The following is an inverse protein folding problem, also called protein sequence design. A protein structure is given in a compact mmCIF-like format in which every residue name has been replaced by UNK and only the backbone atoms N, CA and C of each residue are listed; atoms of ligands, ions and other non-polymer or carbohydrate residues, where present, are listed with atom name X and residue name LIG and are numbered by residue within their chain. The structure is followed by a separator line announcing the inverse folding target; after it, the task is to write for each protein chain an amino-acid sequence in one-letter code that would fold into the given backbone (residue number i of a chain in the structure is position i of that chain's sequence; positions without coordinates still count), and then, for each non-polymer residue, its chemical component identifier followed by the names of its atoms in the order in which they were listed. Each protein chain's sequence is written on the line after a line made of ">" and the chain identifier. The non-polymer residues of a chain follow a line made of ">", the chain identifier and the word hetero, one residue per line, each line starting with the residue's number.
data_IF_453701164406
#
_entry.id   IF_453701164406
#
_cell.length_a   1.000
_cell.length_b   1.000
_cell.length_c   1.000
_cell.angle_alpha   90.00
_cell.angle_beta   90.00
_cell.angle_gamma   90.00
#
_symmetry.space_group_name_H-M   'P 1'
#
loop_
_entity.id
_entity.type
_entity.pdbx_description
1 polymer ?
#
# COMPACT_ATOMS: atom_id res chain seq x y z
N UNK A 1 -9.71 2.03 -0.44
CA UNK A 1 -8.55 2.09 0.76
C UNK A 1 -7.69 0.68 0.83
N UNK A 2 -6.64 0.37 0.81
CA UNK A 2 -6.10 -0.59 1.37
C UNK A 2 -6.60 -1.45 2.13
N UNK A 3 -6.46 -2.94 1.92
CA UNK A 3 -7.08 -3.64 2.49
C UNK A 3 -6.32 -3.40 4.34
N UNK A 4 -5.61 -3.03 4.17
CA UNK A 4 -4.70 -3.36 5.46
C UNK A 4 -5.37 -1.83 6.49
N UNK A 5 -5.31 -0.95 5.99
CA UNK A 5 -5.99 0.25 6.79
C UNK A 5 -7.60 -0.06 6.82
N UNK A 6 -8.16 -0.77 6.08
CA UNK A 6 -9.55 -1.15 6.05
C UNK A 6 -9.81 -2.21 7.61
N UNK A 7 -8.51 -2.78 7.48
CA UNK A 7 -8.50 -3.97 8.58
C UNK A 7 -8.15 -3.14 10.16
N UNK A 8 -7.71 -2.16 10.10
CA UNK A 8 -6.99 -1.15 11.54
C UNK A 8 -7.81 -0.56 11.22
N UNK A 9 -8.96 0.20 10.61
CA UNK A 9 -10.07 1.07 10.56
C UNK A 9 -11.10 -0.13 11.76
N UNK A 10 -11.32 -0.98 11.10
CA UNK A 10 -12.43 -2.20 11.77
C UNK A 10 -11.86 -2.47 13.43
N UNK A 11 -10.86 -2.64 13.22
CA UNK A 11 -10.03 -3.36 14.44
C UNK A 11 -10.28 -1.64 14.99
N UNK A 12 -10.05 -1.00 14.84
CA UNK A 12 -10.12 -0.02 15.86
C UNK A 12 -11.70 0.68 16.28
N UNK A 13 -12.14 0.49 15.30
CA UNK A 13 -13.97 0.49 15.56
C UNK A 13 -14.65 -0.42 16.32
N UNK A 14 -14.07 -1.42 16.28
CA UNK A 14 -14.48 -2.50 17.01
C UNK A 14 -14.11 -2.61 18.86
N UNK A 15 -13.12 -1.70 19.10
CA UNK A 15 -12.83 -0.70 20.40
C UNK A 15 -13.23 0.38 20.58
N UNK A 16 -13.41 1.31 21.77
CA UNK A 16 -13.40 1.97 22.15
C UNK A 16 -12.45 3.31 21.53
N UNK A 17 -13.04 3.97 20.96
CA UNK A 17 -12.31 5.14 19.58
C UNK A 17 -11.03 5.50 20.68
N UNK A 18 -9.87 5.88 20.20
CA UNK A 18 -8.87 6.31 20.79
C UNK A 18 -8.80 7.76 21.22
N UNK A 19 -8.76 8.01 22.49
CA UNK A 19 -8.65 9.60 22.81
C UNK A 19 -8.26 10.57 22.10
N UNK A 20 -7.32 9.92 21.70
CA UNK A 20 -6.46 10.79 20.51
C UNK A 20 -6.82 11.11 19.33
N UNK A 21 -7.27 10.07 18.70
CA UNK A 21 -8.03 10.07 17.51
C UNK A 21 -9.30 10.92 17.69
N UNK A 22 -10.22 10.67 18.82
CA UNK A 22 -11.44 11.98 18.72
C UNK A 22 -10.58 13.24 18.84
N UNK A 23 -9.77 13.42 19.86
CA UNK A 23 -9.09 15.19 20.10
C UNK A 23 -8.52 15.33 18.47
N UNK A 24 -7.71 14.60 18.07
CA UNK A 24 -7.42 14.81 16.34
C UNK A 24 -8.50 15.39 15.57
N UNK A 25 -9.32 14.52 15.73
CA UNK A 25 -10.79 14.47 14.70
C UNK A 25 -11.64 15.97 15.20
N UNK A 26 -11.39 16.15 16.50
CA UNK A 26 -12.53 17.80 16.68
C UNK A 26 -11.59 19.05 16.63
N UNK A 27 -10.01 18.63 16.88
CA UNK A 27 -8.57 20.22 16.34
C UNK A 27 -8.86 20.14 15.15
N UNK A 28 -8.82 19.30 14.44
CA UNK A 28 -8.93 19.14 12.94
C UNK A 28 -10.48 20.16 12.30
N UNK A 29 -11.85 19.48 12.48
CA UNK A 29 -12.39 19.88 12.59
C UNK A 29 -12.86 21.86 13.12
N UNK A 30 -11.95 22.39 13.66
CA UNK A 30 -11.61 23.36 14.63
C UNK A 30 -11.26 24.21 13.64
N UNK A 31 -9.96 23.60 12.92
CA UNK A 31 -8.69 24.36 12.40
C UNK A 31 -9.53 24.13 10.92
N UNK A 32 -10.51 23.35 10.32
CA UNK A 32 -11.16 23.60 9.28
C UNK A 32 -11.99 24.98 9.66
N UNK A 33 -12.63 25.12 10.07
CA UNK A 33 -13.74 26.34 10.19
C UNK A 33 -13.49 27.70 10.41
N UNK A 34 -11.94 27.84 11.73
CA UNK A 34 -11.62 29.54 12.30
C UNK A 34 -10.66 29.92 10.89
N UNK A 35 -11.17 31.04 10.91
CA UNK A 35 -9.95 32.10 10.51
C UNK A 35 -8.29 31.77 11.12
N UNK A 36 -7.87 31.68 9.85
CA UNK A 36 -6.40 31.93 10.14
C UNK A 36 -5.99 33.07 10.02
N UNK A 37 -6.11 34.12 9.77
CA UNK A 37 -5.34 35.72 9.76
C UNK A 37 -4.72 35.73 8.38
N UNK A 38 -4.68 34.61 7.24
CA UNK A 38 -4.24 34.70 5.79
C UNK A 38 -4.73 34.10 5.12
N UNK A 39 -5.08 35.51 3.62
CA UNK A 39 -6.12 34.55 2.83
C UNK A 39 -5.72 33.93 2.03
N UNK A 40 -4.89 33.66 1.75
CA UNK A 40 -3.97 32.39 0.85
C UNK A 40 -4.15 31.32 1.69
N UNK A 41 -4.23 30.94 2.84
CA UNK A 41 -3.89 30.41 3.94
C UNK A 41 -5.61 29.35 3.98
N UNK A 42 -6.91 30.37 4.15
CA UNK A 42 -8.05 30.56 3.90
C UNK A 42 -8.68 29.97 2.61
N UNK A 43 -8.10 31.03 1.44
CA UNK A 43 -8.80 30.37 0.42
C UNK A 43 -8.33 29.01 0.31
N UNK A 44 -7.21 28.11 0.38
CA UNK A 44 -6.57 26.94 -0.09
C UNK A 44 -7.35 25.93 1.08
N UNK A 45 -7.63 25.97 2.31
CA UNK A 45 -8.87 25.38 2.96
C UNK A 45 -10.09 25.45 2.52
N UNK A 46 -10.43 26.54 2.22
CA UNK A 46 -11.58 26.47 1.66
C UNK A 46 -12.09 25.57 0.07
N UNK A 47 -10.92 25.67 -1.02
CA UNK A 47 -10.74 25.13 -2.08
C UNK A 47 -10.63 23.54 -1.47
N UNK A 48 -9.97 23.10 0.02
CA UNK A 48 -9.97 21.29 -0.25
C UNK A 48 -11.80 21.08 -0.55
N UNK A 49 -12.53 21.91 0.87
CA UNK A 49 -13.83 21.75 0.76
C UNK A 49 -14.22 19.97 1.26
N UNK A 50 -13.46 19.26 1.95
CA UNK A 50 -13.64 18.01 2.64
C UNK A 50 -14.97 17.83 3.39
N UNK A 51 -15.88 17.07 2.41
CA UNK A 51 -17.15 16.01 3.31
C UNK A 51 -16.88 15.36 4.57
N UNK A 52 -17.61 16.08 5.24
CA UNK A 52 -17.40 15.50 6.91
C UNK A 52 -16.86 13.77 7.39
N UNK A 53 -16.97 12.84 6.27
CA UNK A 53 -16.65 11.66 6.74
C UNK A 53 -15.23 11.95 5.78
N UNK A 54 -14.49 12.66 5.48
CA UNK A 54 -12.89 12.97 4.86
C UNK A 54 -12.05 12.94 6.01
N UNK A 55 -12.71 14.02 7.07
CA UNK A 55 -11.33 13.83 7.96
C UNK A 55 -11.43 12.73 9.15
N UNK A 56 -12.52 12.01 9.44
CA UNK A 56 -12.38 10.78 9.63
C UNK A 56 -11.13 9.75 8.67
N UNK A 57 -11.53 9.96 7.40
CA UNK A 57 -11.02 8.76 6.70
C UNK A 57 -8.95 9.03 6.83
N UNK A 58 -8.99 10.78 6.56
CA UNK A 58 -7.52 10.66 6.89
C UNK A 58 -7.40 11.11 8.06
N UNK A 59 -7.67 11.05 8.93
CA UNK A 59 -7.19 10.68 10.63
C UNK A 59 -6.92 9.19 10.46
N UNK A 60 -7.24 8.77 10.15
CA UNK A 60 -7.59 6.97 9.94
C UNK A 60 -6.54 6.86 9.14
N UNK A 61 -6.06 7.11 7.91
CA UNK A 61 -5.17 6.96 7.04
C UNK A 61 -4.03 7.26 7.76
N UNK A 62 -3.80 8.50 8.21
CA UNK A 62 -2.47 8.59 8.72
C UNK A 62 -1.94 7.67 9.77
N UNK A 63 -2.83 7.81 10.95
CA UNK A 63 -2.80 6.95 11.76
C UNK A 63 -2.31 5.40 11.42
N UNK A 64 -2.84 4.70 10.41
CA UNK A 64 -2.79 3.40 9.61
C UNK A 64 -1.45 3.66 9.31
N UNK A 65 -0.64 4.51 8.41
CA UNK A 65 0.32 5.25 7.78
C UNK A 65 1.58 4.99 8.45
N UNK A 66 1.27 5.14 9.95
CA UNK A 66 2.30 5.22 10.71
C UNK A 66 2.47 3.67 11.67
N UNK A 67 1.61 3.13 11.94
CA UNK A 67 1.15 1.98 12.84
C UNK A 67 1.74 0.61 11.58
N UNK A 68 1.43 0.99 10.03
CA UNK A 68 2.12 -0.18 9.31
C UNK A 68 3.59 0.28 9.45
N UNK A 69 4.37 1.07 9.89
CA UNK A 69 5.73 1.51 9.44
C UNK A 69 6.33 1.21 11.09
N UNK A 70 6.51 0.01 11.83
CA UNK A 70 7.30 -0.34 13.80
C UNK A 70 8.06 0.44 13.39
N UNK A 71 9.25 1.06 12.22
CA UNK A 71 10.30 2.17 12.65
C UNK A 71 9.88 3.38 12.19
N UNK A 72 8.48 3.91 12.05
CA UNK A 72 7.63 5.15 11.48
C UNK A 72 8.78 5.40 10.19
N UNK A 73 7.77 6.56 9.84
CA UNK A 73 7.59 7.43 8.47
C UNK A 73 8.86 8.31 8.44
N UNK A 74 9.13 8.87 7.27
CA UNK A 74 9.86 10.46 7.52
C UNK A 74 8.62 11.01 7.27
N UNK A 75 9.04 12.56 7.84
CA UNK A 75 7.66 13.07 7.83
C UNK A 75 7.40 13.71 6.35
N UNK A 76 7.92 13.83 5.33
CA UNK A 76 8.15 14.08 4.33
C UNK A 76 7.51 12.55 3.71
N UNK A 77 7.22 11.80 3.71
CA UNK A 77 6.64 10.57 3.01
C UNK A 77 5.49 10.43 3.52
N UNK A 78 4.93 10.39 4.78
CA UNK A 78 3.93 11.13 5.33
C UNK A 78 2.75 12.32 4.72
N UNK A 79 3.80 12.97 4.61
CA UNK A 79 3.32 14.12 3.81
C UNK A 79 2.54 14.13 2.74
N UNK A 80 3.82 13.22 1.58
CA UNK A 80 2.90 12.52 0.43
C UNK A 80 1.85 12.08 0.56
N UNK A 81 2.15 10.94 1.49
CA UNK A 81 0.66 10.01 1.98
C UNK A 81 -0.63 10.64 2.06
N UNK A 82 -0.46 11.98 2.91
CA UNK A 82 -1.90 12.47 3.39
C UNK A 82 -2.10 13.38 2.21
N UNK A 83 -1.26 13.68 1.35
CA UNK A 83 -1.66 15.01 0.64
C UNK A 83 -2.42 14.62 -1.19
N UNK A 84 -2.27 12.81 -0.77
CA UNK A 84 -3.01 12.40 -2.07
C UNK A 84 -4.86 12.42 -1.55
N UNK A 85 -5.67 12.69 -0.13
CA UNK A 85 -5.99 12.76 0.37
C UNK A 85 -6.88 14.03 0.02
N UNK A 86 -6.08 15.30 -0.25
CA UNK A 86 -6.46 16.29 -0.53
C UNK A 86 -7.06 16.59 -1.72
N UNK A 87 -8.04 17.30 -1.87
CA UNK A 87 -8.43 18.02 -2.74
C UNK A 87 -8.18 19.08 -2.93
N UNK A 88 -6.57 20.22 -3.42
CA UNK A 88 -6.49 21.56 -3.66
C UNK A 88 -5.77 21.03 -4.96
N UNK A 89 -6.06 21.62 -5.79
CA UNK A 89 -5.55 22.02 -7.55
C UNK A 89 -4.28 21.86 -7.16
N UNK A 90 -3.70 22.65 -6.74
CA UNK A 90 -2.01 22.96 -6.95
C UNK A 90 -1.51 21.61 -5.71
N UNK A 91 -0.41 21.12 -6.11
CA UNK A 91 0.48 20.39 -5.31
C UNK A 91 0.67 20.79 -3.75
N UNK A 92 1.59 21.73 -4.44
CA UNK A 92 1.64 22.34 -2.74
C UNK A 92 0.94 22.84 -1.48
N UNK A 93 0.01 23.01 -2.22
CA UNK A 93 -0.93 23.23 -0.94
C UNK A 93 -1.62 22.05 -0.16
N UNK A 94 -1.97 20.99 -1.32
CA UNK A 94 -1.81 19.63 -0.51
C UNK A 94 -1.01 19.72 0.27
N UNK A 95 0.57 19.29 0.13
CA UNK A 95 1.24 19.02 0.82
C UNK A 95 1.55 20.03 2.03
N UNK A 96 1.31 21.44 2.15
CA UNK A 96 0.51 22.28 3.25
C UNK A 96 -0.46 21.44 4.16
N UNK A 97 -1.80 21.53 3.45
CA UNK A 97 -2.93 20.78 3.76
C UNK A 97 -2.46 19.58 4.83
N UNK A 98 -1.87 18.65 4.18
CA UNK A 98 -1.25 17.46 4.79
C UNK A 98 -0.54 17.82 6.17
N UNK A 99 0.59 18.97 6.31
CA UNK A 99 1.63 18.91 6.60
C UNK A 99 0.80 19.70 8.50
N UNK A 100 -0.45 20.16 8.05
CA UNK A 100 -0.92 21.02 9.17
C UNK A 100 -1.83 19.78 9.69
N UNK A 101 -2.18 18.82 8.68
CA UNK A 101 -3.26 17.47 9.43
C UNK A 101 -2.28 16.76 10.78
N UNK A 102 -1.21 16.53 9.88
CA UNK A 102 0.22 15.87 10.26
C UNK A 102 0.06 16.92 12.50
N UNK A 103 0.37 18.16 11.82
CA UNK A 103 0.91 18.70 13.16
C UNK A 103 -0.33 18.98 13.72
N UNK A 104 -1.35 19.06 13.54
CA UNK A 104 -2.36 18.70 14.58
C UNK A 104 -2.05 17.18 15.05
N UNK A 105 -2.29 16.10 14.32
CA UNK A 105 -2.13 15.07 15.42
C UNK A 105 -1.15 14.40 16.19
N UNK A 106 0.08 15.71 15.78
CA UNK A 106 1.12 15.52 16.94
C UNK A 106 0.48 15.77 17.87
N UNK A 107 -0.34 17.20 18.24
CA UNK A 107 -0.62 18.42 18.79
C UNK A 107 -1.81 17.50 20.17
N UNK A 108 -2.19 16.59 19.28
CA UNK A 108 -3.13 15.83 20.34
C UNK A 108 -2.43 14.06 20.53
N UNK A 109 -1.28 14.41 20.69
CA UNK A 109 -0.81 12.74 20.95
C UNK A 109 -0.74 11.68 20.20
N UNK A 110 -1.62 11.68 18.88
CA UNK A 110 -1.84 10.64 18.32
C UNK A 110 -0.35 10.42 17.49
N UNK A 111 0.16 11.18 17.61
CA UNK A 111 1.42 10.67 16.43
C UNK A 111 2.60 11.67 17.05
N UNK A 112 3.70 10.61 17.15
CA UNK A 112 4.78 11.91 17.63
C UNK A 112 5.82 12.07 16.99
N UNK A 113 6.57 13.61 16.96
CA UNK A 113 7.74 13.31 15.69
C UNK A 113 9.20 13.78 16.68
N UNK A 114 10.19 12.83 15.66
CA UNK A 114 11.06 13.06 16.57
C UNK A 114 12.40 13.07 15.51
N UNK A 115 13.62 13.92 15.95
CA UNK A 115 14.77 13.93 15.01
C UNK A 115 15.76 13.04 14.93
N UNK A 116 15.82 12.22 13.94
CA UNK A 116 17.01 11.05 13.77
C UNK A 116 18.46 11.93 14.19
N UNK A 117 19.74 10.86 13.93
CA UNK A 117 21.00 10.71 13.99
C UNK A 117 21.08 11.43 12.50
N UNK A 118 20.52 11.57 11.86
CA UNK A 118 20.40 12.22 10.66
C UNK A 118 19.97 13.11 10.13
N UNK A 119 19.64 13.79 11.61
CA UNK A 119 18.60 15.17 11.18
C UNK A 119 17.48 14.71 10.48
N UNK A 120 16.48 13.50 10.05
CA UNK A 120 15.85 13.30 9.20
C UNK A 120 14.04 13.34 10.35
N UNK A 121 13.51 14.19 10.09
CA UNK A 121 12.52 14.26 10.88
C UNK A 121 11.96 12.57 10.65
N UNK A 122 11.36 12.01 12.05
CA UNK A 122 10.57 11.03 11.45
C UNK A 122 9.27 10.78 12.94
N UNK A 123 8.22 10.12 12.31
CA UNK A 123 6.94 10.13 12.74
C UNK A 123 6.54 8.98 13.00
N UNK A 124 6.38 8.74 14.82
CA UNK A 124 5.88 7.13 14.71
C UNK A 124 4.60 7.30 16.05
N UNK A 125 4.27 6.63 16.48
CA UNK A 125 3.30 6.41 17.32
C UNK A 125 3.58 5.74 18.38
N UNK A 126 2.87 6.09 20.02
CA UNK A 126 3.03 4.96 21.11
C UNK A 126 1.96 4.06 21.48
N UNK A 127 1.22 4.12 20.78
CA UNK A 127 0.18 3.09 20.16
C UNK A 127 0.87 1.60 19.75
N UNK A 128 0.52 0.94 20.78
CA UNK A 128 0.83 -1.07 20.57
C UNK A 128 -0.57 -1.74 20.13
N UNK A 129 -0.24 -2.33 18.94
CA UNK A 129 -1.23 -3.08 18.55
C UNK A 129 -0.95 -4.55 19.22
N UNK A 130 -2.46 -4.15 19.75
CA UNK A 130 -2.31 -5.33 20.68
C UNK A 130 -2.40 -7.10 19.88
N UNK A 131 -2.78 -7.40 19.11
CA UNK A 131 -3.23 -8.07 17.78
C UNK A 131 -1.43 -7.44 16.54
N UNK A 132 -1.48 -9.09 15.77
CA UNK A 132 -0.38 -8.64 14.74
C UNK A 132 -1.35 -8.34 13.63
N UNK A 133 -0.82 -7.08 13.15
CA UNK A 133 -1.47 -7.00 11.81
C UNK A 133 -1.35 -8.10 10.81
N UNK A 134 -2.55 -8.74 10.71
CA UNK A 134 -2.48 -9.79 9.64
C UNK A 134 -1.45 -9.42 8.44
N UNK A 135 -1.27 -10.31 7.79
CA UNK A 135 -0.35 -10.02 6.43
C UNK A 135 -1.07 -9.82 5.52
N UNK A 136 -1.61 -8.61 5.23
CA UNK A 136 -2.63 -8.13 4.54
C UNK A 136 -1.72 -8.01 2.76
N UNK A 137 -1.76 -9.09 2.35
CA UNK A 137 -0.63 -8.83 1.22
C UNK A 137 -1.24 -8.25 0.42
N UNK A 138 -0.63 -6.79 0.48
CA UNK A 138 0.22 -5.95 -1.02
C UNK A 138 0.15 -6.56 -1.97
N UNK A 139 0.56 -8.00 -1.53
CA UNK A 139 1.37 -8.84 -2.84
C UNK A 139 0.71 -9.98 -3.25
N UNK A 140 -0.64 -10.10 -2.95
CA UNK A 140 -1.21 -11.57 -3.00
C UNK A 140 -2.07 -10.79 -4.78
N UNK A 141 -2.28 -12.32 -5.26
CA UNK A 141 -2.55 -12.10 -6.60
C UNK A 141 -4.22 -11.62 -6.98
N UNK A 142 -4.87 -11.46 -7.37
CA UNK A 142 -6.54 -10.91 -7.56
C UNK A 142 -7.21 -12.20 -7.75
N UNK A 143 -8.57 -12.49 -7.03
CA UNK A 143 -9.33 -13.40 -7.30
C UNK A 143 -10.04 -13.95 -8.15
N UNK A 144 -10.05 -12.53 -8.58
CA UNK A 144 -11.06 -12.00 -9.75
C UNK A 144 -10.43 -11.23 -10.84
N UNK A 145 -10.70 -11.14 -11.90
CA UNK A 145 -10.22 -10.58 -12.97
C UNK A 145 -10.21 -9.01 -12.71
N UNK A 146 -9.53 -8.27 -13.24
CA UNK A 146 -9.40 -6.88 -12.29
C UNK A 146 -10.10 -6.26 -13.35
N UNK A 147 -10.60 -5.17 -13.08
CA UNK A 147 -11.44 -3.75 -13.73
C UNK A 147 -10.39 -3.57 -15.22
N UNK A 148 -10.94 -3.52 -16.44
CA UNK A 148 -10.38 -2.92 -17.46
C UNK A 148 -9.44 -1.61 -17.14
N UNK A 149 -8.17 -1.42 -16.79
CA UNK A 149 -7.64 0.12 -17.01
C UNK A 149 -7.67 1.13 -17.72
N UNK A 150 -7.78 2.14 -17.32
CA UNK A 150 -8.39 3.46 -17.57
C UNK A 150 -7.31 4.30 -17.76
N UNK A 151 -5.85 4.33 -17.46
CA UNK A 151 -5.15 5.44 -17.05
C UNK A 151 -4.28 4.82 -17.83
N UNK A 152 -2.75 5.34 -18.22
CA UNK A 152 -1.37 4.87 -18.13
C UNK A 152 -0.20 4.94 -17.20
N UNK A 153 -1.12 3.97 -15.93
CA UNK A 153 0.16 4.55 -15.23
C UNK A 153 1.83 3.71 -15.14
N UNK A 154 2.83 4.20 -14.57
CA UNK A 154 4.08 3.95 -14.90
C UNK A 154 4.07 2.75 -13.34
N UNK A 155 4.86 1.57 -13.59
CA UNK A 155 5.30 0.90 -12.71
C UNK A 155 5.84 1.00 -11.66
N UNK A 156 5.47 0.63 -10.47
CA UNK A 156 6.14 1.54 -9.24
C UNK A 156 6.10 3.02 -8.99
N UNK A 157 4.97 3.50 -10.02
CA UNK A 157 5.11 4.99 -9.66
C UNK A 157 3.56 5.40 -9.89
N UNK A 158 2.97 5.08 -8.68
CA UNK A 158 1.49 5.21 -8.89
C UNK A 158 0.66 6.55 -9.16
N UNK A 159 1.70 7.64 -8.67
CA UNK A 159 1.28 8.90 -9.31
C UNK A 159 1.81 9.49 -10.50
N UNK A 160 2.48 8.69 -11.29
CA UNK A 160 3.12 8.99 -12.53
C UNK A 160 2.39 8.44 -13.73
N UNK A 161 1.74 9.03 -15.36
CA UNK A 161 1.33 8.90 -16.35
C UNK A 161 2.65 8.58 -17.40
N UNK A 162 2.24 7.46 -18.18
CA UNK A 162 3.06 7.48 -19.80
C UNK A 162 2.78 9.23 -20.08
N UNK A 163 3.49 9.43 -20.78
CA UNK A 163 3.73 10.98 -21.58
C UNK A 163 2.79 10.98 -23.31
N UNK A 164 2.85 9.36 -23.78
CA UNK A 164 2.21 8.85 -24.91
C UNK A 164 1.20 7.55 -23.93
N UNK A 165 0.81 7.31 -25.34
CA UNK A 165 -0.35 6.20 -25.25
C UNK A 165 0.35 4.94 -24.84
N UNK A 166 0.07 3.82 -24.14
CA UNK A 166 0.47 2.76 -24.05
C UNK A 166 -0.85 2.05 -24.37
N UNK A 167 -0.06 0.36 -25.02
CA UNK A 167 -1.41 -0.52 -24.97
C UNK A 167 -2.17 -0.78 -24.40
N UNK A 168 -3.55 -0.41 -23.28
CA UNK A 168 -3.92 -1.08 -22.39
C UNK A 168 -4.61 -2.09 -22.93
N UNK A 169 -5.28 -2.26 -23.82
CA UNK A 169 -5.52 -3.72 -24.60
C UNK A 169 -4.79 -4.78 -24.42
N UNK A 170 -3.99 -4.81 -24.05
CA UNK A 170 -2.91 -5.74 -24.26
C UNK A 170 -2.54 -6.01 -22.87
N UNK A 171 -2.45 -4.96 -21.67
CA UNK A 171 -2.84 -5.03 -20.47
C UNK A 171 -3.71 -6.01 -19.68
N UNK A 172 -5.00 -5.41 -20.12
CA UNK A 172 -6.45 -6.02 -20.13
C UNK A 172 -6.36 -7.50 -20.54
N UNK A 173 -6.11 -8.07 -21.51
CA UNK A 173 -5.69 -9.15 -21.84
C UNK A 173 -5.02 -10.50 -20.60
N UNK A 174 -3.70 -9.84 -20.51
CA UNK A 174 -2.46 -10.45 -19.90
C UNK A 174 -3.52 -10.34 -18.36
N UNK A 175 -3.86 -9.67 -18.00
CA UNK A 175 -4.74 -9.17 -16.49
C UNK A 175 -6.26 -10.67 -16.60
N UNK A 176 -6.97 -10.58 -17.82
CA UNK A 176 -7.46 -11.54 -17.43
C UNK A 176 -7.36 -13.04 -17.59
N UNK A 177 -6.13 -13.17 -18.10
CA UNK A 177 -5.47 -14.64 -17.87
C UNK A 177 -5.68 -15.37 -16.77
N UNK A 178 -6.67 -16.53 -16.44
CA UNK A 178 -6.33 -16.93 -15.11
C UNK A 178 -5.59 -18.06 -14.88
N UNK A 179 -4.59 -17.66 -13.69
CA UNK A 179 -3.22 -18.44 -13.66
C UNK A 179 -3.64 -19.16 -12.43
N UNK A 180 -2.51 -20.23 -11.67
CA UNK A 180 -2.70 -21.51 -10.80
C UNK A 180 -1.21 -21.37 -10.61
N UNK A 181 -1.23 -21.97 -9.03
CA UNK A 181 0.00 -22.53 -8.84
C UNK A 181 0.00 -24.19 -8.93
N UNK A 182 1.42 -24.69 -9.04
CA UNK A 182 1.78 -25.73 -9.27
C UNK A 182 1.61 -26.33 -7.89
N UNK A 183 0.65 -27.06 -7.44
CA UNK A 183 0.57 -27.46 -6.05
C UNK A 183 1.79 -28.86 -5.91
N UNK A 184 1.58 -29.48 -6.67
CA UNK A 184 2.95 -30.87 -6.90
C UNK A 184 4.42 -30.34 -6.69
N UNK A 185 4.71 -29.33 -7.59
CA UNK A 185 6.07 -28.46 -7.45
C UNK A 185 6.44 -27.63 -5.96
N UNK A 186 5.29 -27.22 -5.46
CA UNK A 186 5.30 -26.61 -4.09
C UNK A 186 5.42 -27.47 -3.40
N UNK A 187 4.71 -28.63 -3.12
CA UNK A 187 5.29 -29.99 -2.04
C UNK A 187 6.45 -30.39 -2.65
N UNK A 188 6.99 -30.73 -3.72
CA UNK A 188 8.13 -31.42 -4.17
C UNK A 188 9.44 -30.39 -3.80
N UNK A 189 9.40 -29.14 -4.22
CA UNK A 189 10.65 -28.31 -4.58
C UNK A 189 10.43 -27.06 -3.17
N UNK A 190 10.85 -26.77 -2.13
CA UNK A 190 11.15 -25.73 -1.87
C UNK A 190 11.31 -24.63 -2.12
N UNK A 191 11.07 -23.40 -1.57
CA UNK A 191 12.38 -22.16 -2.51
C UNK A 191 13.16 -22.52 -2.08
N UNK A 192 13.81 -22.65 -2.44
CA UNK A 192 15.89 -22.18 -2.17
C UNK A 192 16.72 -21.17 -2.85
N UNK A 193 18.04 -21.17 -2.08
CA UNK A 193 18.91 -19.99 -3.08
C UNK A 193 20.32 -20.62 -2.82
N UNK A 194 21.11 -20.14 -3.76
CA UNK A 194 22.52 -20.46 -3.52
C UNK A 194 23.45 -19.50 -2.93
N UNK A 195 22.14 -18.09 -2.34
CA UNK A 195 23.01 -16.94 -1.87
C UNK A 195 23.89 -17.33 -0.61
N UNK A 196 25.02 -16.69 -0.64
CA UNK A 196 25.44 -16.60 1.01
C UNK A 196 25.51 -15.71 1.83
N UNK A 197 25.12 -16.04 2.67
CA UNK A 197 24.79 -14.60 3.17
C UNK A 197 25.82 -14.01 4.27
N UNK A 198 25.96 -12.73 3.81
CA UNK A 198 27.38 -12.19 4.18
C UNK A 198 27.15 -11.56 6.07
N UNK A 199 25.43 -11.88 6.52
CA UNK A 199 25.31 -10.91 7.24
C UNK A 199 24.03 -11.89 8.26
N UNK A 200 23.62 -12.01 9.43
CA UNK A 200 22.54 -12.59 9.71
C UNK A 200 21.47 -12.02 9.82
N UNK A 201 21.42 -10.71 9.57
CA UNK A 201 19.69 -10.05 9.31
C UNK A 201 19.76 -10.64 7.89
N UNK A 202 20.80 -10.61 6.89
CA UNK A 202 20.33 -10.73 5.39
C UNK A 202 19.35 -12.66 5.85
N UNK A 203 20.16 -13.41 6.18
CA UNK A 203 19.52 -15.04 6.63
C UNK A 203 18.17 -15.01 7.23
N UNK A 204 17.92 -13.74 8.11
CA UNK A 204 16.48 -13.89 8.56
C UNK A 204 15.55 -12.72 7.65
N UNK A 205 16.05 -11.83 7.13
CA UNK A 205 15.00 -11.45 6.06
C UNK A 205 14.50 -12.64 5.05
N UNK A 206 15.71 -13.43 4.67
CA UNK A 206 15.76 -14.46 3.77
C UNK A 206 14.62 -15.55 4.31
N UNK A 207 14.21 -15.44 5.18
CA UNK A 207 13.31 -17.02 6.15
C UNK A 207 12.21 -16.08 6.20
N UNK A 208 12.11 -14.91 6.53
CA UNK A 208 10.90 -14.25 6.87
C UNK A 208 10.23 -14.09 5.55
N UNK A 209 11.12 -13.82 4.67
CA UNK A 209 10.43 -13.92 2.72
C UNK A 209 9.95 -15.47 2.34
N UNK A 210 10.42 -16.20 3.01
CA UNK A 210 9.89 -17.77 2.64
C UNK A 210 8.69 -18.18 2.92
N UNK A 211 8.80 -17.54 4.52
CA UNK A 211 7.63 -18.05 5.22
C UNK A 211 6.42 -17.51 4.99
N UNK A 212 6.65 -15.82 4.72
CA UNK A 212 5.28 -15.05 3.79
C UNK A 212 4.97 -15.66 2.82
N UNK A 213 6.21 -15.96 1.89
CA UNK A 213 5.70 -16.56 0.82
C UNK A 213 5.21 -17.80 0.68
N UNK A 214 5.24 -18.59 2.00
CA UNK A 214 4.17 -19.93 1.90
C UNK A 214 3.05 -20.13 2.05
N UNK A 215 2.93 -18.57 3.04
CA UNK A 215 1.83 -18.26 3.52
C UNK A 215 0.72 -17.75 2.58
N UNK A 216 1.25 -16.92 1.54
CA UNK A 216 0.10 -16.38 0.65
C UNK A 216 0.14 -17.33 -0.69
N UNK A 217 1.15 -18.89 -0.32
CA UNK A 217 0.65 -19.94 -1.70
C UNK A 217 -0.57 -20.13 -1.06
N UNK A 218 -0.66 -20.83 0.12
CA UNK A 218 -1.47 -21.32 1.26
C UNK A 218 -3.15 -20.72 1.11
N UNK A 219 -3.23 -19.48 0.78
CA UNK A 219 -4.22 -18.62 1.04
C UNK A 219 -5.06 -18.62 -0.63
N UNK A 220 -3.59 -19.06 -1.98
CA UNK A 220 -4.35 -18.83 -2.86
C UNK A 220 -4.93 -20.06 -3.27
N UNK A 221 -4.50 -21.06 -2.48
CA UNK A 221 -4.66 -22.84 -2.72
C UNK A 221 -6.23 -23.05 -2.12
N UNK A 222 -6.35 -22.59 -1.03
CA UNK A 222 -7.39 -22.58 0.22
C UNK A 222 -8.29 -21.45 -0.64
N UNK A 223 -7.78 -20.43 -1.57
CA UNK A 223 -9.22 -20.20 -2.45
C UNK A 223 -9.53 -20.38 -3.42
N UNK A 224 -9.31 -21.74 -3.84
CA UNK A 224 -9.45 -22.61 -4.73
C UNK A 224 -8.47 -22.58 -5.95
N UNK A 225 -7.35 -21.76 -5.88
CA UNK A 225 -6.10 -21.95 -6.79
C UNK A 225 -6.61 -21.73 -8.15
N UNK A 226 -7.25 -20.45 -8.30
CA UNK A 226 -7.37 -19.54 -9.07
C UNK A 226 -7.10 -17.61 -9.12
N UNK A 227 -6.12 -17.50 -9.60
CA UNK A 227 -6.06 -15.96 -9.33
C UNK A 227 -5.54 -15.19 -11.15
N UNK A 228 -5.33 -14.13 -10.72
CA UNK A 228 -5.56 -13.33 -11.96
C UNK A 228 -4.02 -12.20 -10.73
N UNK A 229 -3.37 -11.44 -12.35
CA UNK A 229 -2.54 -10.67 -12.04
C UNK A 229 -2.34 -9.53 -12.74
N UNK A 230 -1.70 -8.20 -11.75
CA UNK A 230 -1.99 -7.24 -12.22
C UNK A 230 -0.35 -6.85 -12.95
N UNK A 231 -1.09 -6.28 -14.59
CA UNK A 231 0.19 -5.83 -14.86
C UNK A 231 0.29 -3.99 -15.21
N UNK A 232 1.86 -3.71 -15.23
CA UNK A 232 1.81 -2.42 -15.36
C UNK A 232 3.14 -1.85 -16.66
N UNK A 233 2.90 -0.47 -17.55
CA UNK A 233 4.58 -0.92 -18.16
C UNK A 233 5.31 0.42 -17.51
N UNK A 234 6.52 -0.24 -17.65
CA UNK A 234 7.80 0.64 -16.85
C UNK A 234 7.83 1.75 -18.29
N UNK A 235 8.70 2.95 -17.64
CA UNK A 235 9.13 4.04 -18.29
C UNK A 235 9.94 3.88 -19.82
N UNK A 236 9.86 2.68 -20.33
CA UNK A 236 10.35 2.19 -21.57
C UNK A 236 9.43 1.74 -22.43
N UNK A 237 8.24 1.20 -21.54
CA UNK A 237 6.98 0.57 -22.61
C UNK A 237 6.76 -1.39 -22.43
N UNK A 238 7.91 -1.60 -21.27
CA UNK A 238 7.89 -3.05 -20.92
C UNK A 238 6.70 -3.03 -20.21
N UNK A 239 6.10 -4.61 -20.67
CA UNK A 239 4.70 -5.03 -19.31
C UNK A 239 5.45 -5.33 -18.40
N UNK A 240 4.79 -5.94 -17.26
CA UNK A 240 5.50 -6.08 -16.37
C UNK A 240 4.46 -6.85 -15.36
N UNK A 241 4.14 -7.70 -14.92
CA UNK A 241 3.34 -8.67 -13.87
C UNK A 241 3.83 -7.74 -12.45
N UNK A 242 2.84 -7.33 -11.71
CA UNK A 242 2.87 -6.52 -10.42
C UNK A 242 2.74 -8.05 -9.13
N UNK A 243 3.71 -8.81 -8.82
CA UNK A 243 3.42 -9.54 -7.64
C UNK A 243 5.03 -9.84 -7.02
N UNK A 244 4.68 -10.02 -5.52
CA UNK A 244 5.99 -9.98 -4.90
C UNK A 244 6.52 -11.14 -4.31
N UNK A 245 5.51 -12.03 -3.72
CA UNK A 245 5.66 -13.52 -3.98
C UNK A 245 4.94 -14.53 -4.85
N UNK A 246 4.24 -14.23 -5.59
CA UNK A 246 3.60 -14.98 -6.74
C UNK A 246 4.29 -13.93 -7.85
N UNK A 247 5.43 -14.49 -8.63
CA UNK A 247 5.37 -13.80 -9.91
C UNK A 247 5.91 -14.22 -11.23
N UNK A 248 5.31 -14.72 -12.04
CA UNK A 248 5.64 -15.46 -13.47
C UNK A 248 6.74 -15.12 -14.09
N UNK A 249 7.14 -13.89 -13.75
CA UNK A 249 8.57 -12.81 -14.48
C UNK A 249 9.72 -12.39 -13.62
N UNK A 250 9.28 -13.45 -12.31
CA UNK A 250 10.66 -13.33 -11.30
C UNK A 250 11.66 -14.56 -11.49
N UNK A 251 12.20 -14.73 -10.13
CA UNK A 251 13.24 -15.73 -10.22
C UNK A 251 12.96 -16.76 -10.98
N UNK A 252 13.44 -17.91 -11.63
CA UNK A 252 13.50 -19.38 -11.83
C UNK A 252 12.19 -20.30 -11.47
N UNK A 253 12.17 -20.16 -9.94
CA UNK A 253 11.55 -20.90 -8.60
C UNK A 253 10.15 -20.31 -8.89
N UNK A 254 9.73 -18.91 -8.89
CA UNK A 254 8.69 -18.38 -8.95
C UNK A 254 8.08 -18.28 -10.09
N UNK A 255 8.67 -18.74 -11.33
CA UNK A 255 8.28 -19.11 -12.68
C UNK A 255 7.72 -20.08 -13.07
N UNK A 256 7.98 -21.25 -12.39
CA UNK A 256 7.88 -22.58 -12.25
C UNK A 256 6.77 -22.82 -11.56
N UNK A 257 6.99 -22.09 -10.40
CA UNK A 257 5.62 -22.17 -9.71
C UNK A 257 4.43 -22.08 -10.44
N UNK A 258 4.18 -21.35 -11.49
CA UNK A 258 2.30 -20.64 -11.86
C UNK A 258 2.42 -21.05 -13.41
N UNK A 259 1.97 -21.63 -13.28
CA UNK A 259 0.99 -22.33 -14.58
C UNK A 259 -0.28 -21.66 -14.99
N UNK A 260 -0.74 -22.09 -16.20
CA UNK A 260 -2.11 -21.03 -16.45
C UNK A 260 -3.64 -22.22 -15.69
N UNK A 261 -4.60 -21.95 -15.33
CA UNK A 261 -5.16 -22.42 -14.73
C UNK A 261 -6.69 -23.13 -15.55
N UNK A 262 -6.58 -22.88 -16.92
CA UNK A 262 -6.84 -23.61 -17.52
C UNK A 262 -6.24 -24.12 -18.79
N UNK A 263 -5.82 -25.54 -18.61
CA UNK A 263 -5.18 -26.15 -19.61
C UNK A 263 -5.64 -26.69 -20.58
N UNK A 264 -5.14 -26.26 -22.01
CA UNK A 264 -5.66 -27.17 -23.08
C UNK A 264 -4.75 -28.19 -23.51
N UNK A 265 -5.35 -29.12 -23.99
CA UNK A 265 -4.48 -30.58 -24.58
C UNK A 265 -4.59 -30.26 -26.21
N UNK A 266 -2.87 -30.01 -26.70
CA UNK A 266 -2.44 -29.59 -27.91
C UNK A 266 -2.47 -31.19 -28.40
N UNK A 267 -3.05 -31.73 -29.18
CA UNK A 267 -2.76 -32.43 -30.32
C UNK A 267 -1.38 -32.01 -31.23
N UNK A 268 -0.52 -33.09 -30.50
CA UNK A 268 0.84 -32.50 -31.87
C UNK A 268 0.53 -33.71 -32.86
#
# INVERSE_FOLDING_TARGET
>A
MLPETKWLMDYLDSRAPLQEMTATLTELWLWFHRDHGYDSKNQRIKEWDPAINAFYAIVCQLFAGVLLHPQGMTYQALIGYIAGMVNCEHPLDRAKCAAEVIAIAYQCDLVVISKTSEQTMRVTTEFVLEEEIPAFNRHLPLFAPPEPVKSNPILGCRFKQHAEDVCLDHIDRMQAIPLALDERLLSELPEATDTVWETHEQEEQWEDFRRRSAEAYEIVIQNGNRFHMEHNYDTRGRCYCEGYFINYQGASYKKAIVQLAEKEIVQL
#
